data_IF_672879912860
#
_entry.id   IF_672879912860
#
_cell.length_a   1.000
_cell.length_b   1.000
_cell.length_c   1.000
_cell.angle_alpha   90.00
_cell.angle_beta   90.00
_cell.angle_gamma   90.00
#
_symmetry.space_group_name_H-M   'P 1'
#
loop_
_entity.id
_entity.type
_entity.pdbx_description
1 polymer ?
#
# COMPACT_ATOMS: atom_id res chain seq x y z
N UNK A 1 -32.43 -8.69 54.13
CA UNK A 1 -32.77 -7.47 53.54
C UNK A 1 -31.47 -6.53 54.41
N UNK A 2 -31.50 -5.34 53.55
CA UNK A 2 -31.20 -4.04 54.02
C UNK A 2 -29.47 -4.67 54.08
N UNK A 3 -28.24 -3.53 53.03
CA UNK A 3 -27.64 -2.53 52.98
C UNK A 3 -27.90 -1.95 54.45
N UNK A 4 -27.00 -0.73 54.76
CA UNK A 4 -25.74 -0.06 54.03
C UNK A 4 -24.50 0.01 54.43
N UNK A 5 -23.70 0.77 53.91
CA UNK A 5 -23.50 1.98 53.01
C UNK A 5 -22.21 2.07 51.97
N UNK A 6 -21.79 3.38 51.55
CA UNK A 6 -20.91 3.20 50.54
C UNK A 6 -19.94 4.67 51.34
N UNK A 7 -18.91 4.79 51.31
CA UNK A 7 -17.95 5.91 51.72
C UNK A 7 -17.44 6.00 50.48
N UNK A 8 -18.02 7.47 50.16
CA UNK A 8 -17.55 8.42 49.08
C UNK A 8 -16.31 9.37 49.68
N UNK A 9 -15.23 9.31 49.13
CA UNK A 9 -14.77 10.47 49.39
C UNK A 9 -13.97 11.28 47.92
N UNK A 10 -14.68 12.42 47.53
CA UNK A 10 -13.98 13.20 46.45
C UNK A 10 -12.56 13.57 46.38
N UNK A 11 -12.04 13.88 44.92
CA UNK A 11 -11.13 14.72 45.17
C UNK A 11 -11.60 15.33 43.79
N UNK A 12 -11.39 17.14 44.02
CA UNK A 12 -11.82 18.04 42.90
C UNK A 12 -10.58 17.78 41.56
N UNK A 13 -11.44 18.54 41.12
CA UNK A 13 -10.61 18.47 39.68
C UNK A 13 -9.59 19.52 39.07
N UNK A 14 -8.69 18.79 38.57
CA UNK A 14 -7.49 19.55 37.69
C UNK A 14 -7.77 19.66 36.31
N UNK A 15 -7.79 20.38 35.58
CA UNK A 15 -8.12 20.52 33.82
C UNK A 15 -7.18 19.96 33.08
N UNK A 16 -7.46 20.66 31.81
CA UNK A 16 -6.87 19.62 30.67
C UNK A 16 -5.38 19.54 30.27
N UNK A 17 -4.36 18.64 31.03
CA UNK A 17 -2.72 18.59 30.40
C UNK A 17 -2.88 17.57 29.40
N UNK A 18 -2.38 18.69 28.19
CA UNK A 18 -1.92 17.81 27.36
C UNK A 18 -3.17 17.28 25.79
N UNK A 19 -3.52 17.86 24.72
CA UNK A 19 -4.32 17.16 23.97
C UNK A 19 -2.85 16.31 23.36
N UNK A 20 -3.55 15.17 23.49
CA UNK A 20 -2.52 13.81 22.80
C UNK A 20 -2.93 14.21 21.27
N UNK A 21 -2.04 14.42 20.67
CA UNK A 21 -2.41 15.05 19.20
C UNK A 21 -2.11 13.69 18.21
N UNK A 22 -3.25 13.79 17.54
CA UNK A 22 -3.90 12.95 16.43
C UNK A 22 -3.23 11.68 16.19
N UNK A 23 -2.78 10.80 16.74
CA UNK A 23 -2.08 9.93 16.08
C UNK A 23 -2.43 8.97 15.33
N UNK A 24 -3.89 9.34 14.82
CA UNK A 24 -5.01 8.00 13.90
C UNK A 24 -3.94 8.18 12.80
N UNK A 25 -3.75 7.19 12.19
CA UNK A 25 -2.55 7.05 10.69
C UNK A 25 -3.87 8.01 9.56
N UNK A 26 -3.40 9.10 8.86
CA UNK A 26 -4.13 9.22 7.64
C UNK A 26 -4.05 8.14 6.47
N UNK A 27 -2.68 7.43 6.85
CA UNK A 27 -2.67 6.15 5.72
C UNK A 27 -2.77 4.84 6.67
N UNK A 28 -3.69 3.67 6.53
CA UNK A 28 -3.38 2.45 7.08
C UNK A 28 -1.63 1.74 6.89
N UNK A 29 -1.16 1.43 6.99
CA UNK A 29 0.13 0.34 6.95
C UNK A 29 0.03 -0.37 6.16
N UNK A 30 -0.95 -1.50 6.32
CA UNK A 30 -1.40 -1.76 5.52
C UNK A 30 -1.50 -1.83 3.74
N UNK A 31 -1.99 -0.36 3.60
CA UNK A 31 -2.05 0.36 2.29
C UNK A 31 -0.92 0.61 1.61
N UNK A 32 -0.23 1.02 2.66
CA UNK A 32 1.39 1.43 2.24
C UNK A 32 2.32 0.41 1.61
N UNK A 33 2.30 -0.79 2.51
CA UNK A 33 2.82 -2.24 1.84
C UNK A 33 2.50 -2.73 0.44
N UNK A 34 0.78 -2.44 0.58
CA UNK A 34 0.24 -3.14 -0.82
C UNK A 34 0.76 -1.75 -2.06
N UNK A 35 0.65 -0.81 -1.87
CA UNK A 35 1.42 0.20 -2.67
C UNK A 35 2.76 0.12 -3.14
N UNK A 36 3.57 -0.18 -1.78
CA UNK A 36 4.91 -0.55 -2.32
C UNK A 36 4.89 -2.09 -3.08
N UNK A 37 4.30 -3.07 -2.54
CA UNK A 37 3.72 -4.58 -3.51
C UNK A 37 4.17 -4.54 -4.87
N UNK A 38 3.09 -3.16 -5.33
CA UNK A 38 2.36 -3.37 -6.73
C UNK A 38 3.29 -2.37 -7.15
N UNK A 39 4.20 -1.61 -6.71
CA UNK A 39 5.59 -0.54 -7.31
C UNK A 39 6.74 -1.63 -7.52
N UNK A 40 6.97 -2.54 -6.70
CA UNK A 40 7.95 -3.34 -6.71
C UNK A 40 7.97 -4.82 -8.24
N UNK A 41 6.50 -5.18 -8.00
CA UNK A 41 5.71 -5.78 -8.99
C UNK A 41 5.91 -5.33 -10.29
N UNK A 42 5.12 -3.75 -10.69
CA UNK A 42 5.36 -3.44 -12.11
C UNK A 42 6.95 -2.92 -12.54
N UNK A 43 7.99 -2.78 -11.37
CA UNK A 43 9.21 -2.55 -11.59
C UNK A 43 10.04 -3.86 -12.29
N UNK A 44 9.69 -4.76 -11.41
CA UNK A 44 10.00 -6.61 -12.19
C UNK A 44 9.49 -6.88 -13.19
N UNK A 45 8.06 -6.40 -13.47
CA UNK A 45 7.10 -6.59 -14.61
C UNK A 45 8.28 -6.31 -15.68
N UNK A 46 8.23 -4.93 -15.82
CA UNK A 46 9.17 -4.00 -17.09
C UNK A 46 10.50 -4.66 -17.10
N UNK A 47 11.62 -5.15 -16.32
CA UNK A 47 12.94 -5.48 -16.25
C UNK A 47 12.41 -6.56 -16.84
N UNK A 48 11.54 -8.10 -16.46
CA UNK A 48 11.42 -9.31 -17.10
C UNK A 48 11.30 -9.29 -18.64
N UNK A 49 10.48 -7.91 -18.85
CA UNK A 49 10.29 -8.04 -20.99
C UNK A 49 11.24 -7.62 -21.29
N UNK A 50 11.63 -6.60 -21.03
CA UNK A 50 13.44 -6.01 -21.84
C UNK A 50 14.16 -7.28 -21.40
N UNK A 51 14.46 -8.08 -20.50
CA UNK A 51 15.61 -8.85 -20.14
C UNK A 51 14.91 -10.40 -21.69
N UNK A 52 13.73 -10.72 -21.54
CA UNK A 52 13.32 -12.05 -21.69
C UNK A 52 12.32 -12.05 -22.78
N UNK A 53 11.41 -10.97 -23.20
CA UNK A 53 10.61 -10.92 -24.23
C UNK A 53 9.05 -11.43 -23.28
N UNK A 54 8.43 -11.05 -24.28
CA UNK A 54 7.00 -11.47 -23.92
C UNK A 54 6.65 -12.86 -23.87
N UNK A 55 7.29 -13.58 -24.59
CA UNK A 55 6.69 -14.98 -24.63
C UNK A 55 7.32 -15.97 -23.12
N UNK A 56 8.45 -15.26 -23.14
CA UNK A 56 9.25 -16.01 -21.78
C UNK A 56 9.04 -15.19 -20.46
N UNK A 57 8.73 -13.94 -20.52
CA UNK A 57 7.83 -13.30 -19.36
C UNK A 57 7.13 -14.92 -18.58
N UNK A 58 6.79 -14.70 -17.23
CA UNK A 58 6.04 -15.04 -16.70
C UNK A 58 5.57 -14.65 -15.20
N UNK A 59 4.66 -14.54 -14.57
CA UNK A 59 3.76 -14.77 -12.85
C UNK A 59 4.99 -15.35 -12.05
N UNK A 60 5.91 -16.43 -11.93
CA UNK A 60 6.78 -16.51 -11.12
C UNK A 60 8.22 -16.31 -11.46
N UNK A 61 8.49 -16.23 -12.56
CA UNK A 61 9.68 -15.09 -12.59
C UNK A 61 10.04 -13.72 -12.24
N UNK A 62 8.30 -12.52 -12.59
CA UNK A 62 8.32 -11.39 -12.07
C UNK A 62 8.18 -11.25 -10.55
N UNK A 63 7.58 -12.18 -9.59
CA UNK A 63 7.91 -12.50 -8.29
C UNK A 63 9.30 -13.05 -7.75
N UNK A 64 9.70 -13.88 -8.59
CA UNK A 64 11.27 -13.75 -8.11
C UNK A 64 12.37 -12.28 -8.20
N UNK A 65 11.69 -12.01 -9.20
CA UNK A 65 12.49 -10.58 -9.60
C UNK A 65 12.09 -9.35 -8.57
N UNK A 66 11.01 -9.29 -8.17
CA UNK A 66 10.42 -8.42 -7.09
C UNK A 66 10.87 -8.65 -5.91
N UNK A 67 11.44 -9.84 -5.52
CA UNK A 67 11.75 -10.21 -4.48
C UNK A 67 10.06 -10.79 -3.29
N UNK A 68 9.41 -10.81 -3.93
CA UNK A 68 7.84 -11.38 -3.75
C UNK A 68 7.40 -12.48 -3.65
N UNK A 69 6.41 -12.76 -2.63
CA UNK A 69 5.87 -14.49 -3.13
C UNK A 69 4.82 -14.42 -4.52
N UNK A 70 4.78 -15.95 -4.86
CA UNK A 70 4.05 -16.43 -5.68
C UNK A 70 2.86 -16.22 -5.23
N UNK A 71 2.33 -16.53 -4.34
CA UNK A 71 1.00 -16.29 -3.53
C UNK A 71 0.76 -14.04 -3.48
N UNK A 72 2.08 -13.84 -3.03
CA UNK A 72 1.25 -12.77 -2.88
C UNK A 72 0.95 -11.63 -3.88
N UNK A 73 1.90 -12.44 -5.32
CA UNK A 73 1.79 -11.64 -6.57
C UNK A 73 0.40 -12.13 -6.65
N UNK A 74 -0.26 -12.99 -6.74
CA UNK A 74 -1.87 -13.20 -7.20
C UNK A 74 -2.90 -12.60 -6.21
N UNK A 75 -2.21 -12.05 -4.81
CA UNK A 75 -3.66 -10.82 -4.30
C UNK A 75 -3.52 -10.01 -5.27
N UNK A 76 -2.77 -9.58 -6.02
CA UNK A 76 -2.80 -8.02 -7.06
C UNK A 76 -3.11 -8.58 -8.50
N UNK A 77 -2.33 -9.39 -8.91
CA UNK A 77 -2.45 -9.79 -10.16
C UNK A 77 -2.89 -11.53 -10.49
N UNK A 78 -3.75 -11.86 -11.43
CA UNK A 78 -4.09 -13.08 -11.46
C UNK A 78 -3.01 -13.80 -12.82
N UNK A 79 -2.59 -13.15 -13.54
CA UNK A 79 -1.55 -13.63 -14.96
C UNK A 79 -0.85 -12.24 -15.05
N UNK A 80 0.04 -12.56 -16.00
CA UNK A 80 0.73 -11.60 -16.32
C UNK A 80 0.32 -11.06 -17.40
N UNK A 81 -0.71 -10.85 -18.35
CA UNK A 81 -1.49 -9.94 -18.70
C UNK A 81 -1.59 -8.77 -18.09
N UNK A 82 -2.35 -8.95 -16.88
CA UNK A 82 -3.00 -7.89 -15.64
C UNK A 82 -1.59 -6.95 -15.37
N UNK A 83 -0.46 -7.28 -14.85
CA UNK A 83 0.80 -6.50 -14.79
C UNK A 83 0.87 -5.91 -15.83
N UNK A 84 1.20 -6.62 -17.28
CA UNK A 84 1.73 -5.60 -18.31
C UNK A 84 1.10 -4.64 -18.16
N UNK A 85 -0.42 -4.76 -18.71
CA UNK A 85 -1.89 -3.56 -18.65
C UNK A 85 -1.57 -2.40 -17.23
N UNK A 86 -1.38 -3.21 -16.07
CA UNK A 86 -0.91 -2.04 -15.31
C UNK A 86 0.32 -1.23 -15.18
N UNK A 87 1.40 -2.03 -15.89
CA UNK A 87 2.56 -1.60 -15.87
C UNK A 87 2.18 -0.14 -17.14
N UNK A 88 1.71 -0.49 -18.36
CA UNK A 88 1.23 0.34 -19.52
C UNK A 88 0.53 1.60 -18.67
N UNK A 89 -0.64 0.80 -18.13
CA UNK A 89 -1.18 2.27 -17.16
C UNK A 89 -0.57 3.18 -16.87
N UNK A 90 0.13 2.78 -15.62
CA UNK A 90 1.34 4.25 -15.01
C UNK A 90 2.31 4.82 -15.96
N UNK A 91 2.82 3.90 -17.00
CA UNK A 91 3.49 4.56 -18.19
C UNK A 91 3.02 5.90 -18.73
N UNK A 92 1.60 5.47 -19.06
CA UNK A 92 0.44 6.08 -19.85
C UNK A 92 0.14 7.70 -18.84
N UNK A 93 -0.15 7.26 -17.47
CA UNK A 93 -0.32 8.32 -16.30
C UNK A 93 1.29 9.33 -16.47
N UNK A 94 1.97 8.75 -16.53
CA UNK A 94 3.18 9.15 -16.02
C UNK A 94 3.61 10.20 -17.33
N UNK A 95 3.64 9.98 -18.23
CA UNK A 95 3.77 10.61 -20.05
C UNK A 95 2.68 11.84 -20.27
N UNK A 96 1.03 11.46 -19.12
CA UNK A 96 0.39 12.61 -19.07
C UNK A 96 0.82 13.58 -18.12
N UNK A 97 1.24 13.57 -17.04
CA UNK A 97 1.31 13.95 -16.03
C UNK A 97 3.10 14.87 -16.66
N UNK A 98 3.44 14.06 -17.23
CA UNK A 98 4.93 15.17 -17.56
C UNK A 98 4.54 15.72 -18.78
N UNK A 99 3.32 15.67 -19.47
CA UNK A 99 2.99 16.84 -21.08
C UNK A 99 2.12 17.74 -20.56
N UNK A 100 1.26 17.17 -19.42
CA UNK A 100 0.53 18.70 -18.25
C UNK A 100 1.44 19.74 -17.74
N UNK A 101 2.20 18.89 -17.24
CA UNK A 101 3.49 19.90 -16.73
C UNK A 101 4.48 21.33 -17.41
N UNK A 102 4.30 20.77 -18.95
CA UNK A 102 5.05 21.62 -20.04
C UNK A 102 4.27 22.43 -20.95
N UNK A 103 2.93 22.30 -20.57
CA UNK A 103 1.63 22.96 -21.31
C UNK A 103 0.85 24.07 -20.55
N UNK A 104 1.36 23.83 -19.36
CA UNK A 104 0.43 25.34 -18.53
C UNK A 104 1.83 26.44 -18.23
#
# INVERSE_FOLDING_TARGET
MRAIARVRTRVPLGGPVGSAIALDPRKSPRQQRSEQTVAVLLQATARVLVDTGWDRASTNRIARAAGVSVGSLYQYFPNKESLVLALARQHAEEVVAMLAAHVG
#
